data_IF_946138181687
#
_entry.id   IF_946138181687
#
_cell.length_a   1.000
_cell.length_b   1.000
_cell.length_c   1.000
_cell.angle_alpha   90.00
_cell.angle_beta   90.00
_cell.angle_gamma   90.00
#
_symmetry.space_group_name_H-M   'P 1'
#
loop_
_entity.id
_entity.type
_entity.pdbx_description
1 polymer ?
#
# COMPACT_ATOMS: atom_id res chain seq x y z
N UNK A 1 -6.64 15.15 -15.54
CA UNK A 1 -5.44 14.53 -14.73
C UNK A 1 -5.93 14.57 -13.18
N UNK A 2 -6.51 15.79 -12.61
CA UNK A 2 -6.96 15.52 -11.01
C UNK A 2 -7.42 14.60 -10.38
N UNK A 3 -8.09 13.29 -11.32
CA UNK A 3 -9.45 12.29 -10.77
C UNK A 3 -8.08 11.49 -10.28
N UNK A 4 -7.37 10.97 -10.96
CA UNK A 4 -5.45 9.99 -10.95
C UNK A 4 -5.19 10.15 -9.81
N UNK A 5 -4.48 11.34 -9.69
CA UNK A 5 -3.84 11.65 -8.08
C UNK A 5 -4.78 11.68 -6.71
N UNK A 6 -6.19 11.44 -6.78
CA UNK A 6 -7.24 11.67 -6.01
C UNK A 6 -6.98 10.40 -6.04
N UNK A 7 -7.33 9.35 -7.04
CA UNK A 7 -7.72 8.07 -7.09
C UNK A 7 -6.25 7.43 -6.24
N UNK A 8 -5.23 7.62 -6.64
CA UNK A 8 -3.75 7.44 -5.83
C UNK A 8 -3.64 7.61 -4.71
N UNK A 9 -3.88 9.20 -4.33
CA UNK A 9 -3.72 9.17 -2.72
C UNK A 9 -4.73 8.25 -1.45
N UNK A 10 -6.21 8.02 -1.99
CA UNK A 10 -7.13 7.01 -1.45
C UNK A 10 -6.60 5.62 -1.64
N UNK A 11 -5.87 5.53 -2.81
CA UNK A 11 -5.43 4.03 -2.50
C UNK A 11 -4.37 3.92 -1.52
N UNK A 12 -3.17 4.41 -1.22
CA UNK A 12 -2.57 4.68 -0.30
C UNK A 12 -3.31 4.51 1.14
N UNK A 13 -4.70 5.75 0.90
CA UNK A 13 -5.13 6.06 2.52
C UNK A 13 -5.84 4.43 2.97
N UNK A 14 -6.66 4.08 2.32
CA UNK A 14 -6.76 2.38 2.20
C UNK A 14 -6.01 1.99 2.92
N UNK A 15 -4.68 1.29 2.67
CA UNK A 15 -3.65 0.54 3.09
C UNK A 15 -3.05 1.05 4.35
N UNK A 16 -2.68 2.05 4.12
CA UNK A 16 -2.80 2.91 6.16
C UNK A 16 -3.45 2.74 6.61
N UNK A 17 -4.76 2.43 6.61
CA UNK A 17 -5.99 2.00 7.75
C UNK A 17 -5.83 0.35 7.58
N UNK A 18 -5.79 0.20 6.75
CA UNK A 18 -5.67 -1.59 6.73
C UNK A 18 -4.48 -2.06 7.69
N UNK A 19 -3.80 -1.56 7.67
CA UNK A 19 -2.14 -1.24 8.47
C UNK A 19 -2.30 -0.90 10.02
N UNK A 20 -2.97 0.24 10.30
CA UNK A 20 -3.47 0.49 11.27
C UNK A 20 -4.40 -0.76 12.33
N UNK A 21 -5.84 -1.24 11.48
CA UNK A 21 -6.26 -1.90 11.84
C UNK A 21 -5.29 -3.47 12.53
N UNK A 22 -3.93 -3.64 11.37
CA UNK A 22 -3.45 -5.19 11.84
C UNK A 22 -2.76 -4.77 12.69
N UNK A 23 -2.12 -3.49 13.44
CA UNK A 23 -1.23 -2.87 14.52
C UNK A 23 -2.12 -3.36 15.73
N UNK A 24 -3.74 -3.55 15.52
CA UNK A 24 -4.31 -3.54 17.15
C UNK A 24 -4.82 -4.73 17.08
N UNK A 25 -3.94 -5.44 17.00
CA UNK A 25 -3.65 -7.31 17.25
C UNK A 25 -4.22 -7.92 18.40
N UNK A 26 -4.02 -6.99 19.60
CA UNK A 26 -4.20 -7.49 20.74
C UNK A 26 -5.98 -7.75 20.86
N UNK A 27 -6.83 -7.25 19.88
CA UNK A 27 -8.19 -7.37 19.84
C UNK A 27 -8.62 -8.44 19.30
N UNK A 28 -7.87 -9.04 18.35
CA UNK A 28 -8.13 -9.73 17.21
C UNK A 28 -8.15 -10.94 17.15
N UNK A 29 -8.68 -11.98 16.82
CA UNK A 29 -8.92 -13.60 16.40
C UNK A 29 -7.70 -13.68 15.17
N UNK A 30 -7.13 -14.71 15.07
CA UNK A 30 -6.18 -14.93 14.11
C UNK A 30 -6.77 -14.98 12.55
N UNK A 31 -8.11 -15.17 12.62
CA UNK A 31 -8.85 -15.35 11.61
C UNK A 31 -8.50 -13.94 11.24
N UNK A 32 -9.18 -13.16 11.71
CA UNK A 32 -9.51 -11.39 11.39
C UNK A 32 -8.49 -11.10 10.88
N UNK A 33 -7.05 -11.18 11.50
CA UNK A 33 -5.52 -10.98 10.70
C UNK A 33 -5.31 -11.32 9.56
N UNK A 34 -5.59 -12.41 9.23
CA UNK A 34 -5.23 -13.69 8.17
C UNK A 34 -6.48 -12.69 7.10
N UNK A 35 -7.36 -12.38 7.26
CA UNK A 35 -8.50 -11.86 6.35
C UNK A 35 -7.76 -10.00 5.95
N UNK A 36 -7.59 -9.53 7.18
CA UNK A 36 -7.18 -8.49 6.91
C UNK A 36 -5.49 -8.46 5.82
N UNK A 37 -4.52 -9.15 6.35
CA UNK A 37 -3.51 -9.72 5.51
C UNK A 37 -3.75 -9.84 3.91
N UNK A 38 -5.21 -10.92 3.83
CA UNK A 38 -5.40 -11.34 2.48
C UNK A 38 -5.83 -9.81 1.91
N UNK A 39 -6.80 -9.68 2.27
CA UNK A 39 -7.51 -8.23 1.99
C UNK A 39 -6.21 -7.02 1.26
N UNK A 40 -5.35 -6.89 2.36
CA UNK A 40 -3.95 -5.83 1.88
C UNK A 40 -3.35 -6.27 0.68
N UNK A 41 -2.88 -7.55 0.83
CA UNK A 41 -1.99 -7.98 -0.46
C UNK A 41 -2.47 -8.26 -1.84
N UNK A 42 -3.78 -8.48 -1.39
CA UNK A 42 -5.01 -8.60 -3.05
C UNK A 42 -5.25 -7.04 -3.67
N UNK A 43 -5.32 -5.83 -2.42
CA UNK A 43 -5.18 -4.94 -3.13
C UNK A 43 -4.01 -4.62 -3.56
N UNK A 44 -2.55 -4.60 -2.94
CA UNK A 44 -1.37 -4.56 -3.59
C UNK A 44 -1.07 -4.93 -5.06
N UNK A 45 -1.12 -6.39 -5.27
CA UNK A 45 -1.33 -6.95 -6.38
C UNK A 45 -2.35 -6.63 -7.72
N UNK A 46 -3.04 -6.16 -7.34
CA UNK A 46 -4.73 -5.70 -8.30
C UNK A 46 -3.86 -4.52 -8.64
N UNK A 47 -3.66 -3.55 -7.81
CA UNK A 47 -3.32 -2.46 -8.15
C UNK A 47 -2.15 -2.33 -8.91
N UNK A 48 -1.08 -2.95 -8.83
CA UNK A 48 0.31 -2.80 -9.28
C UNK A 48 0.24 -3.94 -10.70
N UNK A 49 -0.94 -4.81 -11.17
CA UNK A 49 -0.82 -5.35 -12.12
C UNK A 49 -2.03 -4.14 -13.23
N UNK A 50 -2.79 -3.36 -12.97
CA UNK A 50 -3.12 -2.44 -12.89
C UNK A 50 -2.27 -1.13 -13.58
N UNK A 51 -1.22 -0.92 -12.92
CA UNK A 51 -0.35 -0.24 -13.28
C UNK A 51 0.52 -0.50 -14.15
N UNK A 52 0.57 -1.97 -14.31
CA UNK A 52 1.86 -2.50 -15.41
C UNK A 52 1.20 -2.76 -16.90
N UNK A 53 0.15 -3.03 -17.12
CA UNK A 53 -1.14 -3.24 -17.72
C UNK A 53 -0.88 -2.16 -18.78
N UNK A 54 -1.28 -0.59 -18.20
CA UNK A 54 -1.05 0.44 -19.02
C UNK A 54 -0.23 1.92 -18.43
N UNK A 55 0.83 1.56 -18.66
CA UNK A 55 2.03 2.24 -17.43
C UNK A 55 1.93 3.60 -18.71
N UNK A 56 1.72 4.21 -19.71
CA UNK A 56 1.72 5.39 -20.37
C UNK A 56 0.85 6.43 -20.25
N UNK A 57 -0.38 6.07 -19.24
CA UNK A 57 -1.13 6.75 -19.25
C UNK A 57 -1.29 7.33 -18.17
N UNK A 58 0.01 6.75 -16.85
CA UNK A 58 0.08 7.58 -15.77
C UNK A 58 1.25 7.89 -15.07
N UNK A 59 2.27 8.12 -16.03
CA UNK A 59 3.23 8.28 -16.52
C UNK A 59 3.66 9.62 -16.18
N UNK A 60 2.48 10.64 -16.38
CA UNK A 60 2.29 12.01 -16.17
C UNK A 60 2.09 12.53 -15.68
N UNK A 61 1.22 11.40 -14.41
CA UNK A 61 0.48 12.20 -12.78
C UNK A 61 2.13 12.43 -12.51
N UNK A 62 1.91 13.46 -11.64
CA UNK A 62 2.31 13.66 -10.31
C UNK A 62 2.53 12.79 -9.35
N UNK A 63 3.57 12.04 -8.64
CA UNK A 63 3.99 11.13 -7.57
C UNK A 63 3.71 9.89 -8.07
N UNK A 64 3.77 9.68 -9.55
CA UNK A 64 2.96 8.18 -10.43
C UNK A 64 4.63 7.44 -10.22
N UNK A 65 5.92 7.60 -10.11
CA UNK A 65 7.03 6.83 -10.08
C UNK A 65 7.10 6.58 -8.78
N UNK A 66 7.13 7.29 -7.74
CA UNK A 66 6.77 6.77 -5.55
C UNK A 66 5.89 5.63 -5.85
N UNK A 67 4.78 6.29 -6.24
CA UNK A 67 3.21 5.25 -6.25
C UNK A 67 3.80 4.09 -6.94
N UNK A 68 3.81 3.64 -7.99
CA UNK A 68 4.56 2.74 -8.71
C UNK A 68 5.62 1.53 -7.92
N UNK A 69 6.44 2.73 -7.50
CA UNK A 69 7.56 2.14 -6.70
C UNK A 69 6.67 1.29 -5.09
N UNK A 70 6.26 1.91 -5.04
CA UNK A 70 5.52 1.20 -3.40
C UNK A 70 4.28 0.25 -3.77
N UNK A 71 3.49 0.22 -4.93
CA UNK A 71 3.02 -1.25 -5.48
C UNK A 71 3.75 -2.34 -5.79
N UNK A 72 4.82 -2.00 -6.29
CA UNK A 72 5.86 -2.90 -6.87
C UNK A 72 6.47 -3.55 -5.51
N UNK A 73 7.04 -2.35 -4.61
CA UNK A 73 7.13 -3.41 -3.53
C UNK A 73 6.48 -4.30 -2.61
N UNK A 74 5.27 -3.53 -2.47
CA UNK A 74 4.58 -4.51 -1.78
C UNK A 74 3.81 -5.55 -1.97
N UNK A 75 3.62 -5.87 -3.82
CA UNK A 75 3.26 -6.87 -4.52
C UNK A 75 4.54 -7.74 -4.27
N UNK A 76 5.64 -7.57 -4.64
CA UNK A 76 7.07 -8.64 -4.55
C UNK A 76 7.06 -8.87 -3.15
N UNK A 77 6.57 -8.13 -2.14
CA UNK A 77 6.66 -8.39 -0.25
C UNK A 77 5.30 -8.98 -0.02
N UNK A 78 4.42 -9.85 0.07
CA UNK A 78 3.57 -9.64 0.26
C UNK A 78 3.45 -9.95 2.33
N UNK A 79 2.84 -9.25 2.67
CA UNK A 79 2.75 -8.62 4.08
C UNK A 79 2.50 -10.44 4.58
N UNK A 80 1.79 -11.02 4.60
CA UNK A 80 1.71 -12.55 4.96
C UNK A 80 2.86 -13.32 4.52
N UNK A 81 3.67 -13.07 3.87
CA UNK A 81 5.23 -13.97 3.66
C UNK A 81 6.24 -13.44 4.13
N UNK A 82 6.03 -11.89 5.00
CA UNK A 82 7.24 -11.10 5.95
C UNK A 82 7.44 -12.25 7.22
N UNK A 83 8.77 -12.56 7.04
CA UNK A 83 9.04 -13.25 8.88
C UNK A 83 8.78 -12.35 9.87
N UNK A 84 8.05 -12.49 10.76
CA UNK A 84 6.76 -11.96 11.91
C UNK A 84 8.13 -12.00 13.40
N UNK A 85 9.67 -12.34 12.68
CA UNK A 85 10.66 -12.08 14.05
C UNK A 85 10.49 -10.71 14.97
N UNK A 86 9.80 -9.91 14.20
CA UNK A 86 9.35 -8.37 14.30
C UNK A 86 8.52 -7.48 14.17
N UNK A 87 7.17 -8.21 14.31
CA UNK A 87 6.03 -7.62 13.49
C UNK A 87 5.82 -6.36 12.94
N UNK A 88 6.17 -5.33 14.47
CA UNK A 88 6.22 -4.27 14.95
C UNK A 88 7.08 -3.35 13.74
N UNK A 89 8.25 -3.96 13.73
CA UNK A 89 9.14 -3.38 12.62
C UNK A 89 8.93 -3.10 11.31
N UNK A 90 8.44 -4.56 10.53
CA UNK A 90 7.49 -4.60 9.42
C UNK A 90 6.47 -3.91 9.17
N UNK A 91 5.90 -3.61 10.12
CA UNK A 91 4.40 -2.27 10.03
C UNK A 91 4.90 -1.57 9.85
N UNK A 92 5.87 -1.16 10.56
CA UNK A 92 5.97 0.44 10.71
C UNK A 92 6.91 0.92 9.67
N UNK A 93 8.08 0.45 8.68
CA UNK A 93 8.71 0.04 7.94
C UNK A 93 7.33 0.50 6.65
N UNK A 94 6.21 -0.13 6.53
CA UNK A 94 5.43 -0.47 5.71
C UNK A 94 4.41 0.94 5.69
N UNK A 95 4.30 1.78 7.06
CA UNK A 95 3.78 2.87 7.03
C UNK A 95 4.62 3.87 6.55
N UNK A 96 5.83 4.00 7.25
CA UNK A 96 6.76 4.89 6.42
C UNK A 96 6.68 5.02 4.69
N UNK A 97 7.06 4.00 4.49
CA UNK A 97 6.91 3.75 3.12
C UNK A 97 5.54 4.32 2.76
N UNK A 98 4.27 3.96 2.54
CA UNK A 98 3.06 4.39 2.58
C UNK A 98 3.15 5.86 2.85
N UNK A 99 3.40 6.45 4.09
CA UNK A 99 3.12 7.90 4.46
C UNK A 99 3.79 8.44 3.43
N UNK A 100 5.26 8.28 2.93
CA UNK A 100 6.30 8.81 2.09
C UNK A 100 5.43 8.92 0.80
N UNK A 101 5.17 7.90 0.32
CA UNK A 101 3.99 7.68 -0.91
C UNK A 101 3.16 8.91 -1.21
N UNK A 102 2.64 8.74 -0.19
CA UNK A 102 1.20 9.62 -0.04
C UNK A 102 1.46 11.38 -0.18
N UNK A 103 2.53 11.35 0.84
CA UNK A 103 3.26 12.89 0.86
C UNK A 103 3.56 13.28 -0.63
N UNK A 104 4.50 12.52 -1.42
CA UNK A 104 5.04 12.49 -2.24
C UNK A 104 3.78 12.77 -3.93
N UNK A 105 2.61 11.98 -3.19
CA UNK A 105 1.30 12.26 -4.19
C UNK A 105 0.86 13.65 -3.89
N UNK A 106 0.76 13.93 -3.28
CA UNK A 106 -0.16 15.05 -2.21
C UNK A 106 0.63 16.51 -2.47
N UNK A 107 2.32 16.67 -2.04
CA UNK A 107 3.07 17.61 -2.26
C UNK A 107 3.09 17.85 -3.53
N UNK A 108 3.13 17.28 -4.86
CA UNK A 108 3.50 17.61 -5.86
C UNK A 108 1.53 17.81 -6.46
N UNK A 109 0.95 18.04 -6.13
CA UNK A 109 -0.19 18.73 -6.59
C UNK A 109 -0.19 20.60 -6.76
#
# INVERSE_FOLDING_TARGET
MINESKLMSQQIITLLVLLEQMKFTFLMTKNELDHLLQQFNTLCVTEFDRLQTNPASYQSIPGYIAYFETFKFLAEHPLSQMDYGNPLHNFNLLQTKLSNTLITIDFIK
#
